data_IF_686877404741
#
_entry.id   IF_686877404741
#
_cell.length_a   1.000
_cell.length_b   1.000
_cell.length_c   1.000
_cell.angle_alpha   90.00
_cell.angle_beta   90.00
_cell.angle_gamma   90.00
#
_symmetry.space_group_name_H-M   'P 1'
#
loop_
_entity.id
_entity.type
_entity.pdbx_description
1 polymer ?
#
# COMPACT_ATOMS: atom_id res chain seq x y z
N UNK A 1 -11.20 -16.00 -8.00
CA UNK A 1 -11.77 -14.83 -7.95
C UNK A 1 -10.04 -13.95 -7.11
N UNK A 2 -9.67 -13.35 -8.31
CA UNK A 2 -8.63 -12.07 -8.00
C UNK A 2 -9.55 -11.37 -6.76
N UNK A 3 -8.83 -11.13 -6.01
CA UNK A 3 -8.97 -10.60 -5.18
C UNK A 3 -8.38 -9.18 -4.87
N UNK A 4 -8.40 -8.41 -5.41
CA UNK A 4 -7.59 -6.95 -5.38
C UNK A 4 -7.97 -5.86 -4.06
N UNK A 5 -7.75 -6.21 -3.30
CA UNK A 5 -7.75 -4.95 -1.67
C UNK A 5 -6.73 -3.96 -2.27
N UNK A 6 -7.81 -2.86 -2.51
CA UNK A 6 -7.21 -1.72 -2.39
C UNK A 6 -6.52 -1.01 -0.83
N UNK A 7 -5.24 -1.45 -0.72
CA UNK A 7 -4.91 -1.19 0.78
C UNK A 7 -4.32 0.55 0.24
N UNK A 8 -5.07 1.62 0.22
CA UNK A 8 -3.86 2.91 -0.50
C UNK A 8 -3.26 3.30 0.87
N UNK A 9 -1.98 3.89 0.28
CA UNK A 9 -1.40 4.86 1.05
C UNK A 9 -1.19 6.04 1.29
N UNK A 10 -0.97 6.70 2.40
CA UNK A 10 -0.23 7.59 2.99
C UNK A 10 0.59 7.86 3.48
N UNK A 11 2.04 8.09 3.76
CA UNK A 11 2.28 8.60 4.89
C UNK A 11 2.27 9.29 6.04
N UNK A 12 2.21 8.43 7.30
CA UNK A 12 1.75 9.47 8.03
C UNK A 12 2.70 8.78 9.11
N UNK A 13 3.51 9.84 9.25
CA UNK A 13 5.03 9.74 10.57
C UNK A 13 4.11 9.97 11.99
N UNK A 14 3.54 8.76 12.35
CA UNK A 14 3.51 8.30 14.10
C UNK A 14 4.37 7.67 14.79
N UNK A 15 4.89 9.05 15.60
CA UNK A 15 5.74 8.45 16.62
C UNK A 15 4.56 7.98 17.94
N UNK A 16 4.95 6.85 17.50
CA UNK A 16 3.91 5.97 19.22
C UNK A 16 5.20 6.23 20.03
N UNK A 17 4.63 6.85 21.25
CA UNK A 17 5.34 6.58 23.11
C UNK A 17 4.24 5.24 23.17
N UNK A 18 4.62 4.37 23.23
CA UNK A 18 4.47 2.68 23.94
C UNK A 18 4.10 2.98 25.50
N UNK A 19 2.49 3.71 25.75
CA UNK A 19 2.13 3.66 26.90
C UNK A 19 1.09 2.73 27.35
N UNK A 20 2.31 1.68 28.01
CA UNK A 20 1.17 0.53 28.52
C UNK A 20 0.28 0.69 29.68
N UNK A 21 -1.12 1.02 29.29
CA UNK A 21 -2.16 1.07 30.15
C UNK A 21 -3.05 -0.05 29.81
N UNK A 22 -3.68 -1.20 30.15
CA UNK A 22 -4.93 -1.55 30.12
C UNK A 22 -5.39 -2.09 31.45
N UNK A 23 -6.14 -1.60 32.10
CA UNK A 23 -6.57 -2.40 33.13
C UNK A 23 -7.34 -3.70 32.99
N UNK A 24 -6.80 -4.95 33.59
CA UNK A 24 -7.83 -6.04 33.41
C UNK A 24 -9.73 -6.25 33.41
N UNK A 25 -10.15 -6.12 32.91
CA UNK A 25 -11.52 -6.69 33.32
C UNK A 25 -11.33 -8.25 33.17
N UNK A 26 -11.13 -8.85 34.48
CA UNK A 26 -11.28 -10.21 34.79
C UNK A 26 -12.82 -10.34 34.52
N UNK A 27 -12.60 -11.20 33.19
CA UNK A 27 -13.85 -12.41 32.78
C UNK A 27 -13.48 -13.65 33.54
N UNK A 28 -14.06 -14.56 33.98
CA UNK A 28 -14.53 -15.76 34.83
C UNK A 28 -13.42 -16.58 33.98
N UNK A 29 -12.78 -17.42 34.26
CA UNK A 29 -12.32 -18.48 33.25
C UNK A 29 -12.79 -19.22 32.86
N UNK A 30 -13.97 -19.32 33.21
CA UNK A 30 -14.64 -20.75 33.17
C UNK A 30 -15.83 -20.33 31.51
N UNK A 31 -15.19 -19.09 30.93
CA UNK A 31 -16.42 -18.65 29.87
C UNK A 31 -15.92 -18.49 28.52
N UNK A 32 -14.71 -19.26 28.28
CA UNK A 32 -13.99 -19.32 26.86
C UNK A 32 -14.54 -20.32 26.05
N UNK A 33 -15.69 -20.01 25.46
CA UNK A 33 -16.23 -21.39 24.45
C UNK A 33 -15.12 -21.64 23.32
N UNK A 34 -14.56 -22.17 23.49
CA UNK A 34 -13.76 -22.79 22.80
C UNK A 34 -13.89 -24.08 22.22
N UNK A 35 -14.81 -23.91 21.06
CA UNK A 35 -15.46 -24.92 19.97
C UNK A 35 -14.20 -25.62 19.65
N UNK A 36 -14.38 -26.54 19.52
CA UNK A 36 -13.58 -27.23 18.28
C UNK A 36 -13.27 -26.96 16.57
N UNK A 37 -12.74 -25.83 16.95
CA UNK A 37 -12.32 -25.27 15.47
C UNK A 37 -11.25 -25.89 14.79
N UNK A 38 -11.49 -26.37 13.65
CA UNK A 38 -10.51 -27.03 12.63
C UNK A 38 -9.56 -26.35 12.79
N UNK A 39 -7.99 -26.90 12.43
CA UNK A 39 -6.83 -26.30 12.64
C UNK A 39 -6.89 -25.28 11.56
N UNK A 40 -7.14 -25.28 10.45
CA UNK A 40 -7.15 -24.75 9.08
C UNK A 40 -7.70 -23.30 9.25
N UNK A 41 -8.76 -23.04 10.16
CA UNK A 41 -10.00 -22.59 10.18
C UNK A 41 -9.61 -21.32 11.77
N UNK A 42 -8.67 -21.95 11.99
CA UNK A 42 -8.20 -20.84 13.50
C UNK A 42 -7.70 -19.49 12.76
N UNK A 43 -8.13 -18.48 13.15
CA UNK A 43 -8.02 -17.30 13.14
C UNK A 43 -6.82 -16.68 13.64
N UNK A 44 -5.24 -16.40 14.12
CA UNK A 44 -4.24 -15.78 15.11
C UNK A 44 -5.28 -14.67 15.15
N UNK A 45 -5.14 -14.91 17.14
CA UNK A 45 -5.13 -13.50 17.79
C UNK A 45 -4.50 -12.36 17.61
N UNK A 46 -3.12 -13.18 17.46
CA UNK A 46 -1.50 -11.97 17.37
C UNK A 46 -0.58 -12.94 16.64
N UNK A 47 -0.10 -11.91 15.77
CA UNK A 47 1.08 -12.97 14.83
C UNK A 47 2.32 -13.27 15.76
N UNK A 48 2.35 -13.18 17.08
CA UNK A 48 3.57 -13.42 17.82
C UNK A 48 3.46 -15.09 18.14
N UNK A 49 4.35 -15.90 17.34
CA UNK A 49 4.21 -16.89 17.99
C UNK A 49 4.44 -17.20 18.87
N UNK A 50 4.70 -16.77 20.71
CA UNK A 50 5.46 -17.11 21.59
C UNK A 50 4.23 -16.24 22.49
N UNK A 51 2.94 -16.30 22.66
CA UNK A 51 2.18 -16.01 23.37
C UNK A 51 2.23 -17.03 24.30
N UNK A 52 2.28 -16.96 26.04
CA UNK A 52 2.35 -17.95 26.73
C UNK A 52 0.86 -18.19 26.94
N UNK A 53 0.12 -19.38 27.27
CA UNK A 53 -1.46 -19.45 27.41
C UNK A 53 -1.93 -18.44 28.28
N UNK A 54 -1.60 -18.11 29.64
CA UNK A 54 -2.23 -17.12 30.51
C UNK A 54 -1.99 -15.72 29.69
N UNK A 55 -1.27 -14.98 28.64
CA UNK A 55 -1.68 -14.43 27.87
C UNK A 55 -3.03 -14.14 26.78
N UNK A 56 -3.05 -15.39 26.25
CA UNK A 56 -4.13 -15.72 25.12
C UNK A 56 -5.61 -15.91 25.77
N UNK A 57 -5.52 -16.24 27.19
CA UNK A 57 -6.77 -16.51 28.19
C UNK A 57 -7.26 -14.91 28.33
N UNK A 58 -6.14 -14.03 28.94
CA UNK A 58 -6.48 -12.63 29.17
C UNK A 58 -7.22 -12.24 28.53
N UNK A 59 -6.71 -12.31 26.60
CA UNK A 59 -6.98 -11.47 25.49
C UNK A 59 -8.73 -12.63 25.52
N UNK A 60 -9.29 -13.11 25.86
CA UNK A 60 -10.54 -14.33 25.71
C UNK A 60 -10.79 -15.09 24.81
N UNK A 61 -9.09 -15.47 24.63
CA UNK A 61 -8.85 -16.38 23.13
C UNK A 61 -8.98 -17.74 23.44
N UNK A 62 -8.88 -18.92 22.55
CA UNK A 62 -8.48 -19.91 22.69
C UNK A 62 -7.23 -20.62 22.89
N UNK A 63 -7.14 -21.22 23.83
CA UNK A 63 -5.61 -21.66 23.47
C UNK A 63 -5.71 -23.34 23.35
N UNK A 64 -5.07 -24.18 22.23
CA UNK A 64 -4.84 -25.37 22.36
C UNK A 64 -3.56 -25.46 21.46
N UNK A 65 -2.54 -25.78 21.95
CA UNK A 65 -1.12 -26.00 21.17
C UNK A 65 -0.92 -27.18 20.66
N UNK A 66 -0.46 -27.17 19.84
CA UNK A 66 -0.43 -28.56 18.50
C UNK A 66 1.35 -28.38 17.91
N UNK A 67 1.68 -29.48 17.74
CA UNK A 67 3.58 -29.73 16.93
C UNK A 67 3.27 -29.47 15.53
N UNK A 68 2.77 -29.42 14.67
CA UNK A 68 2.35 -28.63 13.70
C UNK A 68 2.74 -27.31 13.58
N UNK A 69 3.98 -26.92 12.74
CA UNK A 69 4.58 -25.63 12.16
C UNK A 69 3.23 -24.98 12.22
N UNK A 70 3.45 -23.41 12.38
CA UNK A 70 2.48 -22.38 11.83
C UNK A 70 1.28 -22.37 12.49
N UNK A 71 0.89 -23.50 12.86
CA UNK A 71 -0.95 -23.48 13.30
C UNK A 71 -1.06 -22.91 14.49
N UNK A 72 -1.62 -21.54 14.52
CA UNK A 72 -2.11 -20.74 15.99
C UNK A 72 -2.22 -21.45 17.03
N UNK A 73 -1.53 -21.45 18.59
CA UNK A 73 -1.99 -22.14 19.37
C UNK A 73 -2.95 -21.07 19.96
N UNK A 74 -2.77 -20.23 20.05
CA UNK A 74 -3.93 -18.76 20.45
C UNK A 74 -4.31 -18.38 19.37
N UNK A 75 -5.71 -18.55 19.30
CA UNK A 75 -7.16 -17.92 18.14
C UNK A 75 -8.31 -17.83 19.16
N UNK A 76 -8.82 -16.98 17.82
CA UNK A 76 -10.34 -16.01 18.52
C UNK A 76 -11.21 -17.21 19.12
N UNK A 77 -12.29 -16.76 19.98
CA UNK A 77 -12.99 -17.48 20.61
C UNK A 77 -14.79 -16.93 19.68
N UNK A 78 -15.62 -17.59 19.49
CA UNK A 78 -16.84 -16.60 19.10
C UNK A 78 -17.57 -15.54 19.96
N UNK A 79 -16.87 -15.20 20.87
CA UNK A 79 -16.78 -14.19 21.73
C UNK A 79 -16.63 -12.77 21.41
N UNK A 80 -15.26 -12.71 20.15
CA UNK A 80 -14.89 -11.27 19.87
C UNK A 80 -15.95 -10.79 18.42
N UNK A 81 -15.97 -9.54 18.74
CA UNK A 81 -17.02 -8.86 17.02
C UNK A 81 -17.83 -8.28 17.26
N UNK A 82 -18.64 -7.68 16.64
CA UNK A 82 -19.32 -7.09 16.58
C UNK A 82 -20.84 -7.36 16.53
N UNK A 83 -22.25 -6.74 17.22
CA UNK A 83 -23.47 -7.44 16.62
C UNK A 83 -23.97 -5.79 15.94
N UNK A 84 -24.86 -6.37 15.05
CA UNK A 84 -25.61 -5.28 14.09
C UNK A 84 -27.18 -5.66 14.75
N UNK A 85 -27.00 -3.66 15.35
CA UNK A 85 -28.02 -2.91 15.84
C UNK A 85 -29.11 -2.70 15.05
N UNK A 86 -28.68 -2.32 14.28
CA UNK A 86 -29.74 -1.86 13.52
C UNK A 86 -29.32 -2.42 12.07
N UNK A 87 -30.33 -2.52 10.77
CA UNK A 87 -30.03 -2.47 8.89
C UNK A 87 -31.21 -1.53 8.81
N UNK A 88 -30.34 -0.54 8.02
CA UNK A 88 -31.66 0.24 6.73
C UNK A 88 -30.97 -0.23 5.19
N UNK A 89 -32.33 -0.02 4.70
CA UNK A 89 -32.02 -0.50 3.27
C UNK A 89 -32.87 0.54 2.52
N UNK A 90 -31.96 1.83 2.40
CA UNK A 90 -32.56 3.29 2.19
C UNK A 90 -32.43 3.26 0.41
N UNK A 91 -31.96 2.15 -0.36
CA UNK A 91 -32.25 1.93 -1.47
C UNK A 91 -32.23 0.45 -2.28
N UNK A 92 -32.79 -0.66 -2.94
CA UNK A 92 -32.55 -1.67 -3.28
C UNK A 92 -31.50 -2.29 -3.74
N UNK A 93 -29.96 -1.08 -3.97
CA UNK A 93 -28.86 -1.64 -4.25
C UNK A 93 -27.32 -1.17 -2.69
N UNK A 94 -28.31 -0.16 -1.97
CA UNK A 94 -27.62 0.07 -0.51
C UNK A 94 -28.03 -0.73 0.58
N UNK A 95 -26.97 -0.96 1.28
CA UNK A 95 -27.76 -1.98 2.93
C UNK A 95 -26.67 -0.96 3.51
N UNK A 96 -27.27 -0.16 4.84
CA UNK A 96 -26.44 0.12 5.69
C UNK A 96 -26.75 0.05 7.12
N UNK A 97 -25.91 -0.20 7.82
CA UNK A 97 -25.96 -0.98 9.36
C UNK A 97 -25.03 -0.61 10.54
N UNK A 98 -25.48 -0.38 11.24
CA UNK A 98 -25.14 -0.10 13.10
C UNK A 98 -24.49 -0.76 13.49
N UNK A 99 -23.24 -1.09 13.43
CA UNK A 99 -22.66 -2.22 14.51
C UNK A 99 -22.23 -1.91 15.83
N UNK A 100 -22.59 -2.46 16.75
CA UNK A 100 -21.87 -2.75 18.74
C UNK A 100 -20.90 -3.33 19.30
N UNK A 101 -19.93 -3.64 19.36
CA UNK A 101 -18.94 -3.93 19.73
C UNK A 101 -19.19 -5.16 21.11
N UNK A 102 -19.15 -6.62 20.87
CA UNK A 102 -19.47 -7.47 21.55
C UNK A 102 -18.35 -7.08 22.71
N UNK A 103 -18.87 -7.71 24.22
CA UNK A 103 -18.34 -7.65 25.33
C UNK A 103 -16.94 -8.53 25.49
N UNK A 104 -16.17 -8.16 24.76
CA UNK A 104 -14.55 -8.72 24.70
C UNK A 104 -13.95 -8.10 25.05
N UNK A 105 -12.29 -8.57 26.43
CA UNK A 105 -11.29 -8.08 26.40
C UNK A 105 -10.35 -7.82 24.79
N UNK A 106 -9.98 -6.05 25.60
CA UNK A 106 -9.02 -5.02 24.19
C UNK A 106 -7.70 -6.47 24.35
N UNK A 107 -7.56 -6.25 22.69
CA UNK A 107 -6.61 -6.63 22.29
C UNK A 107 -4.99 -5.73 22.42
N UNK A 108 -5.13 -4.42 22.05
CA UNK A 108 -4.59 -3.07 21.52
C UNK A 108 -4.81 -2.37 22.02
N UNK A 109 -5.91 -2.09 22.89
CA UNK A 109 -6.16 -0.78 23.77
C UNK A 109 -6.93 -0.35 22.10
N UNK A 110 -7.70 0.90 22.80
CA UNK A 110 -8.60 1.98 22.09
C UNK A 110 -9.45 1.04 20.96
N UNK A 111 -10.30 0.16 21.53
CA UNK A 111 -11.87 -0.43 20.61
C UNK A 111 -12.64 0.41 20.18
N UNK A 112 -13.17 0.57 19.24
CA UNK A 112 -14.09 1.30 19.01
C UNK A 112 -15.41 0.66 18.86
N UNK A 113 -16.46 1.12 19.73
CA UNK A 113 -17.43 0.73 20.78
C UNK A 113 -18.70 0.67 19.65
N UNK A 114 -18.81 1.72 18.33
CA UNK A 114 -19.74 2.07 17.94
C UNK A 114 -19.04 1.82 16.05
N UNK A 115 -19.75 0.88 15.38
CA UNK A 115 -19.18 1.07 13.90
C UNK A 115 -20.76 1.22 12.91
N UNK A 116 -20.24 2.05 11.51
CA UNK A 116 -20.92 2.46 10.65
C UNK A 116 -21.00 1.51 9.62
N UNK A 117 -21.73 0.32 8.60
CA UNK A 117 -21.38 -0.34 8.10
C UNK A 117 -22.18 -0.03 6.68
N UNK A 118 -21.31 0.45 5.70
CA UNK A 118 -22.10 1.07 4.43
C UNK A 118 -21.68 0.12 3.35
N UNK A 119 -22.83 -0.88 2.50
CA UNK A 119 -22.58 -1.46 1.61
C UNK A 119 -23.05 -0.95 0.49
N UNK A 120 -22.48 -0.85 -0.97
CA UNK A 120 -23.46 -0.62 -2.16
C UNK A 120 -22.74 -1.38 -3.13
N UNK A 121 -24.44 -1.62 -4.58
CA UNK A 121 -23.66 -2.22 -5.56
C UNK A 121 -23.04 -0.79 -6.54
N UNK A 122 -22.40 -0.70 -6.87
CA UNK A 122 -21.79 0.25 -7.93
C UNK A 122 -22.06 0.26 -9.48
N UNK A 123 -21.90 -1.01 -9.68
CA UNK A 123 -22.13 -1.65 -11.08
C UNK A 123 -22.53 -3.43 -10.65
N UNK A 124 -23.02 -3.62 -11.79
CA UNK A 124 -23.41 -5.18 -11.88
C UNK A 124 -22.58 -6.66 -11.40
N UNK A 125 -21.05 -5.74 -11.46
CA UNK A 125 -19.96 -6.73 -11.57
C UNK A 125 -19.05 -5.77 -10.26
N UNK A 126 -19.46 -5.15 -9.40
CA UNK A 126 -18.82 -4.51 -8.24
C UNK A 126 -19.27 -3.94 -6.91
N UNK A 127 -18.90 -4.86 -6.24
CA UNK A 127 -19.65 -4.64 -5.06
C UNK A 127 -18.68 -3.67 -3.74
N UNK A 128 -19.01 -2.45 -3.52
CA UNK A 128 -18.41 -1.79 -2.20
C UNK A 128 -19.03 -2.13 -1.09
N UNK A 129 -17.68 -2.01 0.05
CA UNK A 129 -18.42 -2.14 1.72
C UNK A 129 -17.60 -1.44 2.26
N UNK A 130 -18.10 -0.45 3.51
CA UNK A 130 -16.76 0.18 4.33
C UNK A 130 -17.38 -0.29 5.46
N UNK A 131 -16.68 -0.31 6.59
CA UNK A 131 -16.60 -0.37 7.94
C UNK A 131 -15.73 1.06 8.11
N UNK A 132 -16.52 1.94 9.51
CA UNK A 132 -15.93 3.21 9.96
C UNK A 132 -16.49 3.16 11.08
N UNK A 133 -15.78 4.36 11.83
CA UNK A 133 -16.37 4.50 13.45
C UNK A 133 -17.30 5.70 12.69
N UNK A 134 -18.45 5.08 13.45
CA UNK A 134 -19.71 5.79 13.62
C UNK A 134 -19.71 7.70 14.58
N UNK A 135 -19.16 7.82 15.02
CA UNK A 135 -18.90 8.86 15.73
C UNK A 135 -17.75 9.88 14.99
N UNK A 136 -16.62 9.36 14.95
CA UNK A 136 -15.15 10.26 14.56
C UNK A 136 -15.25 10.17 13.27
N UNK A 137 -14.50 10.86 12.34
CA UNK A 137 -13.86 11.11 11.25
C UNK A 137 -12.21 10.23 10.87
N UNK A 138 -12.14 9.38 10.08
CA UNK A 138 -10.68 8.81 10.61
C UNK A 138 -10.58 8.63 9.13
N UNK A 139 -8.89 8.85 9.05
CA UNK A 139 -8.24 8.63 7.88
C UNK A 139 -8.74 7.85 6.81
N UNK A 140 -9.28 8.55 5.33
CA UNK A 140 -9.30 7.75 4.02
C UNK A 140 -8.69 8.72 3.12
N UNK A 141 -8.23 7.34 2.58
CA UNK A 141 -6.88 7.46 1.30
C UNK A 141 -7.82 8.40 0.43
N UNK A 142 -7.33 9.68 -0.06
CA UNK A 142 -7.67 10.77 -1.20
C UNK A 142 -7.35 10.30 -2.19
N UNK A 143 -7.60 9.30 -2.87
CA UNK A 143 -7.65 8.60 -4.12
C UNK A 143 -8.10 9.65 -5.15
N UNK A 144 -7.27 9.49 -5.85
CA UNK A 144 -7.42 10.52 -7.24
C UNK A 144 -8.51 10.07 -8.18
N UNK A 145 -7.96 9.02 -8.83
CA UNK A 145 -9.57 8.05 -9.71
C UNK A 145 -10.47 7.62 -9.17
N UNK A 146 -10.80 7.25 -7.89
CA UNK A 146 -11.63 6.11 -7.57
C UNK A 146 -12.85 7.41 -7.18
N UNK A 147 -13.96 7.39 -8.22
CA UNK A 147 -14.65 8.22 -7.81
C UNK A 147 -16.13 7.14 -7.72
N UNK A 148 -16.89 8.10 -7.38
CA UNK A 148 -18.06 7.39 -7.43
C UNK A 148 -18.66 6.94 -8.91
N UNK A 149 -18.79 6.24 -9.36
CA UNK A 149 -18.80 5.71 -10.78
C UNK A 149 -20.49 5.50 -10.70
N UNK A 150 -20.97 6.81 -11.67
CA UNK A 150 -22.49 6.54 -12.38
C UNK A 150 -22.89 5.39 -13.26
N UNK A 151 -22.63 4.24 -12.49
CA UNK A 151 -23.79 3.33 -13.30
C UNK A 151 -24.40 2.87 -12.47
N UNK A 152 -25.38 2.21 -13.09
CA UNK A 152 -26.98 1.57 -12.32
C UNK A 152 -27.07 0.05 -12.05
N UNK A 153 -26.67 -0.05 -10.83
CA UNK A 153 -26.56 -1.52 -10.95
C UNK A 153 -28.09 -2.53 -11.62
N UNK A 154 -27.68 -3.35 -11.91
CA UNK A 154 -28.79 -4.22 -12.45
C UNK A 154 -29.80 -5.57 -11.67
N UNK A 155 -29.26 -5.41 -10.72
CA UNK A 155 -29.55 -6.24 -9.42
C UNK A 155 -29.65 -5.78 -8.12
N UNK A 156 -30.56 -5.97 -7.09
CA UNK A 156 -30.54 -5.62 -5.53
C UNK A 156 -29.36 -6.32 -4.67
N UNK A 157 -28.61 -5.83 -4.14
CA UNK A 157 -27.59 -5.63 -3.44
C UNK A 157 -27.73 -6.91 -2.23
N UNK A 158 -28.98 -7.23 -2.30
CA UNK A 158 -29.69 -9.01 -1.25
C UNK A 158 -29.05 -10.01 -2.04
N UNK A 159 -29.38 -10.10 -3.73
CA UNK A 159 -28.75 -11.17 -4.30
C UNK A 159 -27.28 -11.36 -3.97
N UNK A 160 -26.26 -10.48 -3.82
CA UNK A 160 -24.73 -10.63 -3.42
C UNK A 160 -24.21 -10.65 -1.96
N UNK A 161 -25.49 -9.60 -1.41
CA UNK A 161 -24.74 -9.61 0.22
C UNK A 161 -25.93 -10.05 0.90
N UNK A 162 -24.88 -11.01 2.08
CA UNK A 162 -26.10 -11.12 3.22
C UNK A 162 -25.35 -11.07 4.55
N UNK A 163 -25.83 -10.29 5.39
CA UNK A 163 -25.32 -10.21 6.93
C UNK A 163 -25.57 -10.91 7.96
N UNK A 164 -24.39 -11.86 8.89
CA UNK A 164 -24.99 -12.14 9.48
C UNK A 164 -24.93 -11.29 11.10
N UNK A 165 -26.32 -11.51 12.07
CA UNK A 165 -26.15 -10.68 12.92
C UNK A 165 -25.07 -10.98 14.23
N UNK A 166 -24.73 -11.92 14.79
CA UNK A 166 -24.10 -11.76 15.76
C UNK A 166 -23.28 -13.14 16.13
N UNK A 167 -21.92 -13.08 15.84
CA UNK A 167 -21.72 -12.28 15.34
C UNK A 167 -21.80 -11.81 14.20
N UNK A 168 -20.85 -10.40 13.94
CA UNK A 168 -21.19 -9.96 12.51
C UNK A 168 -20.48 -10.41 11.66
N UNK A 169 -21.05 -10.73 10.54
CA UNK A 169 -20.19 -10.82 9.70
C UNK A 169 -20.57 -10.94 7.85
N UNK A 170 -20.20 -10.71 6.78
CA UNK A 170 -20.65 -10.40 5.67
C UNK A 170 -20.56 -12.08 4.87
N UNK A 171 -21.58 -12.41 4.19
CA UNK A 171 -21.89 -13.64 2.94
C UNK A 171 -22.01 -13.04 1.59
N UNK A 172 -20.87 -12.87 0.81
CA UNK A 172 -20.89 -12.25 -0.36
C UNK A 172 -21.15 -13.56 -1.80
N UNK A 173 -21.61 -13.73 -2.13
CA UNK A 173 -22.03 -14.33 -3.30
C UNK A 173 -22.34 -14.30 -4.39
N UNK A 174 -21.93 -15.17 -5.69
CA UNK A 174 -21.81 -14.62 -6.93
C UNK A 174 -23.80 -15.46 -7.14
N UNK A 175 -24.14 -13.95 -7.71
CA UNK A 175 -25.61 -13.54 -7.88
C UNK A 175 -26.25 -14.84 -8.78
N UNK A 176 -25.36 -15.80 -9.71
CA UNK A 176 -26.26 -16.37 -10.93
C UNK A 176 -25.58 -17.97 -10.16
N UNK A 177 -25.11 -18.33 -9.42
CA UNK A 177 -24.83 -19.80 -9.17
C UNK A 177 -24.48 -20.16 -7.48
N UNK A 178 -24.91 -18.44 -6.82
CA UNK A 178 -25.06 -18.52 -5.01
C UNK A 178 -23.98 -19.19 -4.56
N UNK A 179 -22.70 -19.19 -5.30
CA UNK A 179 -21.18 -19.29 -4.80
C UNK A 179 -20.65 -18.54 -3.94
N UNK A 180 -20.30 -18.99 -2.70
CA UNK A 180 -19.57 -18.14 -1.55
C UNK A 180 -18.10 -17.37 -1.97
N UNK A 181 -18.51 -16.27 -2.08
CA UNK A 181 -16.62 -15.80 -3.15
C UNK A 181 -15.96 -15.10 -2.01
N UNK A 182 -16.89 -14.91 -0.53
CA UNK A 182 -15.85 -14.05 0.65
C UNK A 182 -16.80 -13.83 1.90
N UNK A 183 -16.25 -15.11 2.47
CA UNK A 183 -17.09 -15.15 3.90
C UNK A 183 -16.49 -14.72 5.09
N UNK A 184 -16.80 -14.00 6.05
CA UNK A 184 -15.80 -13.19 6.96
C UNK A 184 -16.31 -14.07 8.48
N UNK A 185 -17.70 -14.45 8.47
CA UNK A 185 -18.13 -15.48 9.42
C UNK A 185 -16.80 -16.69 9.99
N UNK A 186 -15.78 -16.42 9.13
CA UNK A 186 -14.72 -17.59 10.01
C UNK A 186 -14.06 -16.92 11.31
N UNK A 187 -13.78 -15.64 11.08
CA UNK A 187 -12.71 -14.91 12.17
C UNK A 187 -13.70 -13.21 12.75
N UNK A 188 -13.66 -12.98 13.64
CA UNK A 188 -14.55 -12.21 14.39
C UNK A 188 -13.45 -10.26 13.80
N UNK A 189 -14.80 -9.22 13.34
CA UNK A 189 -14.24 -7.99 13.02
C UNK A 189 -13.49 -7.73 14.11
N UNK A 190 -12.28 -6.87 14.14
CA UNK A 190 -11.38 -6.42 15.24
C UNK A 190 -11.21 -4.82 14.53
N UNK A 191 -11.96 -3.71 15.71
CA UNK A 191 -11.31 -2.29 14.90
C UNK A 191 -11.15 -1.96 16.14
N UNK A 192 -10.32 -1.09 16.46
CA UNK A 192 -9.49 -0.40 17.34
C UNK A 192 -8.89 0.86 16.48
N UNK A 193 -8.10 1.70 17.35
CA UNK A 193 -7.47 2.78 16.51
C UNK A 193 -6.66 2.83 16.40
N UNK A 194 -5.40 2.01 16.51
CA UNK A 194 -4.41 1.60 15.59
C UNK A 194 -4.82 -0.18 15.36
N UNK A 195 -5.66 -0.76 15.24
CA UNK A 195 -5.58 -2.46 14.88
C UNK A 195 -6.97 -2.33 14.70
N UNK A 196 -6.62 -2.91 13.11
CA UNK A 196 -7.85 -3.37 12.25
C UNK A 196 -8.55 -4.73 11.35
N UNK A 197 -8.75 -5.44 11.91
CA UNK A 197 -8.61 -6.75 10.98
C UNK A 197 -10.12 -7.22 10.76
N UNK A 198 -9.72 -7.85 9.22
CA UNK A 198 -10.97 -8.47 9.21
C UNK A 198 -10.50 -9.88 8.35
N UNK A 199 -11.37 -10.97 8.32
CA UNK A 199 -11.02 -12.57 7.76
C UNK A 199 -11.91 -13.05 6.77
N UNK A 200 -11.97 -13.32 5.54
CA UNK A 200 -12.63 -13.73 4.85
C UNK A 200 -11.96 -15.16 4.15
N UNK A 201 -13.24 -16.00 3.65
CA UNK A 201 -12.74 -17.49 3.36
C UNK A 201 -13.20 -17.61 2.15
N UNK A 202 -12.18 -17.80 1.38
CA UNK A 202 -12.20 -18.12 -0.38
C UNK A 202 -12.47 -19.16 -0.74
N UNK A 203 -13.03 -19.22 -2.54
CA UNK A 203 -13.34 -20.04 -2.53
C UNK A 203 -12.69 -21.13 -3.31
N UNK A 204 -10.94 -20.96 -3.24
CA UNK A 204 -10.22 -21.79 -4.12
C UNK A 204 -8.69 -21.40 -2.96
N UNK A 205 -8.09 -22.37 -3.67
CA UNK A 205 -6.16 -21.74 -3.48
C UNK A 205 -5.90 -20.83 -4.64
N UNK A 206 -6.72 -21.06 -5.71
CA UNK A 206 -5.83 -19.93 -6.78
C UNK A 206 -5.97 -18.41 -6.28
N UNK A 207 -5.28 -17.89 -5.44
CA UNK A 207 -4.79 -16.65 -4.91
C UNK A 207 -3.94 -15.87 -6.05
N UNK A 208 -3.76 -14.92 -6.92
CA UNK A 208 -2.49 -14.37 -7.55
C UNK A 208 -2.80 -12.36 -6.72
N UNK A 209 -1.53 -11.71 -6.89
CA UNK A 209 -1.79 -10.60 -6.78
C UNK A 209 -1.00 -10.03 -4.97
N UNK A 210 -1.16 -9.15 -4.85
CA UNK A 210 -0.36 -8.70 -3.46
C UNK A 210 0.80 -7.99 -3.92
N UNK A 211 1.41 -7.13 -3.12
CA UNK A 211 2.55 -6.46 -3.11
C UNK A 211 2.83 -5.24 -2.78
N UNK A 212 4.43 -4.60 -2.39
CA UNK A 212 5.86 -5.43 -3.88
C UNK A 212 6.23 -6.58 -3.12
N UNK A 213 6.53 -7.46 -3.55
CA UNK A 213 6.94 -9.20 -2.74
C UNK A 213 7.66 -9.68 -4.05
N UNK A 214 8.82 -10.22 -3.47
CA UNK A 214 9.35 -11.38 -4.11
C UNK A 214 8.55 -13.10 -3.29
N UNK A 215 7.60 -13.26 -4.34
CA UNK A 215 6.72 -14.48 -3.91
C UNK A 215 7.60 -15.79 -4.40
N UNK A 216 8.78 -15.59 -5.30
CA UNK A 216 9.27 -16.94 -5.78
C UNK A 216 8.07 -18.08 -6.28
N UNK A 217 6.93 -17.85 -6.57
CA UNK A 217 5.95 -18.38 -7.13
C UNK A 217 4.59 -17.17 -7.52
N UNK A 218 4.13 -17.96 -8.91
CA UNK A 218 3.35 -16.46 -9.16
C UNK A 218 1.83 -17.08 -8.03
N UNK A 219 1.54 -18.32 -8.26
CA UNK A 219 0.15 -18.90 -7.39
C UNK A 219 0.64 -18.73 -5.93
N UNK A 220 -0.02 -18.07 -5.06
CA UNK A 220 0.15 -18.13 -3.83
C UNK A 220 0.72 -19.51 -2.92
N UNK A 221 1.56 -19.22 -1.90
CA UNK A 221 1.72 -20.26 -1.00
C UNK A 221 0.19 -19.99 0.20
N UNK A 222 -0.77 -21.03 0.41
CA UNK A 222 -1.83 -20.84 1.27
C UNK A 222 -1.25 -21.53 2.57
N UNK A 223 -0.03 -21.63 3.03
CA UNK A 223 0.16 -22.02 4.23
C UNK A 223 1.00 -21.43 5.02
N UNK A 224 0.01 -20.44 5.90
CA UNK A 224 0.24 -19.75 6.77
C UNK A 224 1.41 -18.21 6.24
N UNK A 225 1.28 -18.03 5.77
CA UNK A 225 2.21 -17.27 4.77
C UNK A 225 1.44 -15.87 5.36
N UNK A 226 2.23 -15.02 5.70
CA UNK A 226 1.83 -13.69 6.28
C UNK A 226 2.85 -12.24 5.23
N UNK A 227 2.15 -11.88 4.25
CA UNK A 227 3.28 -10.22 3.61
C UNK A 227 2.84 -9.25 4.10
N UNK A 228 3.95 -8.86 4.85
CA UNK A 228 3.48 -7.18 5.03
C UNK A 228 3.64 -5.92 3.83
N UNK A 229 2.76 -5.45 3.93
CA UNK A 229 2.55 -4.35 3.30
C UNK A 229 2.60 -2.88 3.49
N UNK A 230 4.03 -2.18 3.00
CA UNK A 230 4.59 -1.21 3.87
C UNK A 230 5.67 -0.66 2.95
N UNK A 231 5.62 0.39 2.31
CA UNK A 231 6.36 0.68 1.09
C UNK A 231 8.16 1.05 1.93
N UNK A 232 8.77 0.57 1.24
CA UNK A 232 10.69 0.47 1.88
C UNK A 232 11.11 -0.23 1.15
N UNK A 233 12.68 0.79 0.80
CA UNK A 233 13.85 0.86 0.13
C UNK A 233 14.49 -0.77 0.81
N UNK A 234 14.60 -1.55 0.52
CA UNK A 234 15.16 -3.17 0.14
C UNK A 234 14.94 -4.07 -0.69
N UNK A 235 16.74 -4.35 -0.99
CA UNK A 235 16.30 -5.47 -2.18
C UNK A 235 15.38 -6.26 -2.09
N UNK A 236 15.18 -6.80 -3.28
CA UNK A 236 14.02 -7.51 -3.25
C UNK A 236 14.56 -9.29 -2.65
N UNK A 237 15.95 -9.20 -2.96
CA UNK A 237 16.63 -10.43 -1.82
C UNK A 237 16.64 -10.03 -0.54
N UNK A 238 16.70 -9.13 0.41
CA UNK A 238 16.95 -8.50 1.69
C UNK A 238 16.45 -9.46 2.09
N UNK A 239 17.13 -10.11 3.94
CA UNK A 239 16.75 -10.87 4.93
C UNK A 239 15.07 -9.96 5.32
N UNK A 240 14.56 -10.81 5.12
CA UNK A 240 13.04 -10.42 6.23
C UNK A 240 13.14 -9.54 7.09
N UNK A 241 13.40 -8.16 7.72
CA UNK A 241 13.53 -7.61 8.81
C UNK A 241 12.00 -7.70 9.09
N UNK A 242 11.62 -8.02 10.18
CA UNK A 242 10.29 -7.94 11.08
C UNK A 242 10.44 -6.11 11.42
N UNK A 243 9.94 -5.75 10.41
CA UNK A 243 9.82 -4.14 11.06
C UNK A 243 8.89 -4.17 11.58
N UNK A 244 8.52 -3.54 12.89
CA UNK A 244 7.97 -3.71 14.20
C UNK A 244 6.69 -2.36 13.53
N UNK A 245 6.94 -1.87 12.64
CA UNK A 245 6.09 -0.88 12.23
C UNK A 245 5.24 -1.17 11.02
N UNK A 246 4.23 -2.32 10.82
CA UNK A 246 3.76 -2.30 9.74
C UNK A 246 2.47 -1.89 9.38
N UNK A 247 2.17 -1.19 8.65
CA UNK A 247 1.05 -0.30 8.44
C UNK A 247 0.09 -1.05 7.90
N UNK A 248 0.05 -2.08 7.13
CA UNK A 248 -0.40 -3.43 6.99
C UNK A 248 -0.34 -4.54 6.40
N UNK A 249 -0.17 -6.19 6.68
CA UNK A 249 -0.20 -7.25 6.69
C UNK A 249 -1.44 -8.21 5.96
N UNK A 250 -1.13 -9.20 5.15
CA UNK A 250 -1.84 -9.65 4.82
C UNK A 250 -1.82 -11.43 5.11
N UNK A 251 -2.43 -12.36 5.95
CA UNK A 251 -2.09 -13.61 6.09
C UNK A 251 -3.29 -14.13 5.20
N UNK A 252 -2.46 -15.33 4.62
CA UNK A 252 -2.92 -16.61 3.54
C UNK A 252 -2.83 -17.40 4.72
N UNK A 253 -3.87 -18.82 4.73
CA UNK A 253 -3.91 -19.71 5.46
C UNK A 253 -4.83 -21.00 4.75
N UNK A 254 -4.68 -22.08 5.47
CA UNK A 254 -5.19 -23.31 4.71
C UNK A 254 -6.51 -23.56 4.22
N UNK A 255 -7.78 -22.36 4.78
CA UNK A 255 -9.04 -22.81 5.08
C UNK A 255 -9.23 -22.56 3.29
N UNK A 256 -8.98 -22.13 2.61
CA UNK A 256 -8.41 -21.24 2.32
C UNK A 256 -8.90 -19.73 2.47
N UNK A 257 -8.34 -18.99 3.31
CA UNK A 257 -8.76 -17.99 3.94
C UNK A 257 -7.75 -16.92 3.49
N UNK A 258 -7.70 -15.79 4.05
CA UNK A 258 -7.20 -14.14 3.57
C UNK A 258 -7.60 -13.19 5.20
N UNK A 259 -6.90 -12.90 5.86
CA UNK A 259 -6.76 -12.06 7.19
C UNK A 259 -5.79 -10.80 6.50
N UNK A 260 -7.17 -9.70 6.75
CA UNK A 260 -6.22 -8.08 6.33
C UNK A 260 -5.88 -7.42 8.25
N UNK A 261 -5.01 -7.24 8.07
CA UNK A 261 -4.65 -6.68 9.50
C UNK A 261 -3.73 -4.86 8.79
N UNK A 262 -4.69 -3.80 9.39
CA UNK A 262 -3.75 -2.38 9.60
C UNK A 262 -4.22 -1.57 10.79
N UNK A 263 -3.07 -0.82 10.55
CA UNK A 263 -2.86 -0.05 11.83
C UNK A 263 -3.43 1.15 11.66
N UNK A 264 -4.48 1.06 11.07
CA UNK A 264 -5.16 2.83 10.86
C UNK A 264 -6.19 2.82 10.09
N UNK A 265 -6.45 4.29 10.07
CA UNK A 265 -7.72 4.27 8.41
C UNK A 265 -9.00 3.60 8.72
N UNK A 266 -9.81 3.47 7.87
CA UNK A 266 -11.06 2.05 7.65
C UNK A 266 -10.73 0.93 7.16
N UNK A 267 -11.80 0.10 6.97
CA UNK A 267 -11.71 -0.98 5.99
C UNK A 267 -12.55 -0.61 4.91
N UNK A 268 -12.42 -0.27 3.66
CA UNK A 268 -13.01 0.23 2.53
C UNK A 268 -12.77 -1.18 1.51
N UNK A 269 -13.55 -1.66 1.38
CA UNK A 269 -12.94 -3.31 0.20
C UNK A 269 -13.97 -2.81 -1.10
N UNK A 270 -13.72 -3.28 -2.04
CA UNK A 270 -14.34 -3.50 -3.52
C UNK A 270 -14.09 -4.69 -3.32
N UNK A 271 -15.35 -5.59 -4.00
CA UNK A 271 -15.68 -7.29 -4.58
C UNK A 271 -15.36 -6.77 -5.93
N UNK A 272 -14.81 -6.88 -6.93
CA UNK A 272 -14.85 -7.39 -8.31
C UNK A 272 -15.27 -8.71 -8.55
N UNK A 273 -16.33 -8.60 -9.67
CA UNK A 273 -17.06 -10.03 -10.07
C UNK A 273 -16.80 -9.94 -11.57
N UNK A 274 -15.83 -11.24 -12.08
CA UNK A 274 -15.93 -11.16 -13.78
C UNK A 274 -16.12 -12.71 -14.02
N UNK A 275 -16.87 -13.39 -15.07
CA UNK A 275 -16.75 -14.57 -15.33
C UNK A 275 -15.46 -15.47 -16.00
N UNK A 276 -14.02 -14.16 -16.65
CA UNK A 276 -12.88 -14.60 -16.74
C UNK A 276 -11.98 -14.09 -15.54
N UNK A 277 -10.30 -14.52 -14.96
CA UNK A 277 -9.25 -13.95 -14.85
C UNK A 277 -9.59 -12.15 -15.22
N UNK A 278 -9.54 -12.35 -16.35
CA UNK A 278 -9.25 -10.81 -17.25
C UNK A 278 -10.18 -9.54 -17.06
N UNK A 279 -11.69 -10.26 -16.89
CA UNK A 279 -12.59 -9.33 -16.20
C UNK A 279 -12.60 -8.79 -15.39
N UNK A 280 -11.76 -10.12 -14.69
CA UNK A 280 -11.72 -9.17 -12.92
C UNK A 280 -10.79 -7.72 -12.63
N UNK A 281 -9.69 -8.04 -13.76
CA UNK A 281 -8.60 -6.85 -14.13
C UNK A 281 -9.22 -5.87 -14.39
N UNK A 282 -10.15 -6.27 -15.58
CA UNK A 282 -10.68 -4.99 -16.29
C UNK A 282 -11.82 -4.27 -15.51
N UNK A 283 -12.13 -4.54 -14.76
CA UNK A 283 -13.36 -4.28 -13.22
C UNK A 283 -12.16 -3.60 -12.35
N UNK A 284 -11.10 -3.92 -11.87
CA UNK A 284 -10.36 -3.43 -11.07
C UNK A 284 -9.41 -2.22 -12.18
N UNK A 285 -8.85 -2.18 -13.00
CA UNK A 285 -8.77 -0.49 -14.13
C UNK A 285 -9.36 0.14 -13.96
N UNK A 286 -11.13 -0.04 -14.41
CA UNK A 286 -12.01 0.17 -14.65
C UNK A 286 -12.34 1.49 -13.40
N UNK A 287 -11.98 1.00 -12.24
CA UNK A 287 -11.96 1.60 -10.77
C UNK A 287 -10.97 2.46 -10.18
N UNK A 288 -9.82 1.57 -10.71
CA UNK A 288 -8.05 2.70 -10.46
C UNK A 288 -7.65 3.74 -10.83
N UNK A 289 -8.36 3.17 -12.19
CA UNK A 289 -7.65 4.38 -13.10
C UNK A 289 -6.76 3.10 -13.96
N UNK A 290 -7.09 3.17 -15.68
CA UNK A 290 -6.78 2.79 -16.65
C UNK A 290 -5.12 2.65 -16.87
N UNK A 291 -4.33 2.16 -17.03
CA UNK A 291 -2.96 2.33 -17.50
C UNK A 291 -2.69 3.29 -18.58
N UNK A 292 -2.02 3.84 -18.12
CA UNK A 292 -1.65 5.42 -19.63
C UNK A 292 -1.20 4.45 -20.91
N UNK A 293 -1.28 5.36 -21.92
CA UNK A 293 -0.73 4.64 -22.66
C UNK A 293 0.25 4.93 -23.17
N UNK A 294 1.71 4.26 -23.22
CA UNK A 294 3.05 4.72 -23.00
C UNK A 294 3.19 4.96 -24.94
N UNK A 295 4.34 5.80 -24.42
CA UNK A 295 4.32 6.51 -26.19
C UNK A 295 5.58 5.04 -26.80
N UNK A 296 5.37 4.89 -27.86
CA UNK A 296 6.00 3.43 -28.86
C UNK A 296 7.19 3.76 -28.59
N UNK A 297 7.92 4.73 -28.37
CA UNK A 297 9.72 4.45 -28.20
C UNK A 297 9.78 3.53 -26.80
N UNK A 298 9.39 3.68 -26.10
CA UNK A 298 9.27 3.33 -24.54
C UNK A 298 9.28 2.24 -24.35
N UNK A 299 8.89 1.20 -25.77
CA UNK A 299 8.51 -0.22 -25.64
C UNK A 299 9.98 -0.75 -26.25
N UNK A 300 10.60 -0.04 -26.30
CA UNK A 300 12.37 -0.10 -27.26
C UNK A 300 13.21 -0.61 -25.62
N UNK A 301 14.44 -1.29 -26.27
CA UNK A 301 15.19 -1.73 -25.35
C UNK A 301 15.95 -0.28 -24.74
N UNK A 302 16.35 -0.27 -23.56
CA UNK A 302 16.80 0.16 -22.36
C UNK A 302 17.83 0.18 -21.93
N UNK A 303 19.05 1.02 -22.15
CA UNK A 303 20.28 0.96 -21.19
C UNK A 303 20.40 1.60 -20.22
N UNK A 304 20.95 1.17 -19.06
CA UNK A 304 20.95 2.05 -17.78
C UNK A 304 21.95 1.22 -17.48
N UNK A 305 23.23 2.50 -16.15
CA UNK A 305 23.78 1.78 -15.04
C UNK A 305 23.87 2.72 -14.10
N UNK A 306 23.94 2.49 -12.90
CA UNK A 306 24.48 3.55 -11.60
C UNK A 306 25.86 3.46 -11.70
N UNK A 307 26.27 5.05 -11.62
CA UNK A 307 27.65 5.40 -12.10
C UNK A 307 28.53 4.72 -13.67
N UNK A 308 28.11 5.55 -14.43
CA UNK A 308 28.82 5.91 -15.84
C UNK A 308 30.18 6.37 -15.46
N UNK A 309 30.00 7.60 -14.80
CA UNK A 309 31.82 8.18 -13.73
C UNK A 309 31.40 9.41 -15.04
N UNK A 310 31.73 9.67 -16.49
CA UNK A 310 31.17 10.47 -16.64
C UNK A 310 30.67 10.37 -18.23
N UNK A 311 30.38 11.56 -19.21
CA UNK A 311 29.26 11.47 -19.77
C UNK A 311 30.47 10.96 -21.28
N UNK A 312 31.78 10.88 -21.36
CA UNK A 312 32.78 10.11 -21.80
C UNK A 312 32.39 8.95 -22.48
N UNK A 313 32.01 8.10 -20.91
CA UNK A 313 31.97 6.60 -20.93
C UNK A 313 30.53 6.56 -21.10
N UNK A 314 29.42 7.31 -20.61
CA UNK A 314 28.17 7.19 -21.55
C UNK A 314 28.51 7.09 -23.07
N UNK A 315 28.77 7.70 -23.66
CA UNK A 315 29.05 7.78 -25.10
C UNK A 315 29.74 6.63 -25.73
N UNK A 316 30.66 6.30 -25.00
CA UNK A 316 30.99 4.93 -25.56
C UNK A 316 30.59 3.55 -25.44
N UNK A 317 29.56 4.13 -24.19
CA UNK A 317 28.93 2.70 -23.82
C UNK A 317 27.68 2.63 -25.16
N UNK A 318 27.29 3.77 -25.36
CA UNK A 318 26.46 4.11 -26.45
C UNK A 318 26.56 3.45 -28.05
N UNK A 319 28.11 4.23 -28.42
CA UNK A 319 28.39 3.59 -29.80
C UNK A 319 29.36 2.16 -29.62
N UNK A 320 29.17 1.58 -28.31
CA UNK A 320 30.03 0.45 -28.58
C UNK A 320 28.82 -0.98 -29.07
N UNK A 321 27.68 -0.02 -28.44
CA UNK A 321 26.24 -0.82 -28.54
C UNK A 321 25.61 -0.87 -30.03
N UNK A 322 25.85 0.57 -30.79
CA UNK A 322 25.10 0.73 -31.92
C UNK A 322 26.29 0.10 -33.03
N UNK A 323 27.65 0.13 -32.43
CA UNK A 323 28.45 -0.66 -33.04
C UNK A 323 28.06 -2.21 -34.12
N UNK A 324 27.29 -2.82 -32.91
CA UNK A 324 26.96 -4.31 -33.57
C UNK A 324 25.34 -4.02 -33.69
N UNK A 325 24.56 -2.96 -34.10
CA UNK A 325 22.87 -2.87 -34.42
C UNK A 325 22.62 -3.21 -33.12
N UNK A 326 22.85 -3.31 -32.08
CA UNK A 326 21.75 -3.53 -31.23
C UNK A 326 20.85 -2.60 -31.17
N UNK A 327 19.22 -3.39 -31.16
CA UNK A 327 17.92 -2.41 -31.31
C UNK A 327 18.03 -1.60 -29.88
N UNK A 328 18.14 -0.29 -29.52
CA UNK A 328 18.45 0.15 -28.27
C UNK A 328 17.64 1.89 -28.78
N UNK A 329 16.93 2.08 -27.89
CA UNK A 329 16.05 2.70 -28.33
C UNK A 329 16.05 4.16 -27.19
N UNK A 330 16.85 3.84 -25.56
CA UNK A 330 16.74 4.55 -24.72
C UNK A 330 17.92 4.49 -24.13
N UNK A 331 18.82 6.07 -23.75
CA UNK A 331 19.54 5.56 -23.23
C UNK A 331 19.48 6.47 -21.60
N UNK A 332 20.17 6.13 -20.02
CA UNK A 332 19.85 6.44 -19.01
C UNK A 332 21.17 7.20 -18.75
N UNK A 333 20.85 8.26 -17.73
CA UNK A 333 22.08 8.92 -17.30
C UNK A 333 21.44 8.99 -15.50
N UNK A 334 21.92 7.90 -14.08
CA UNK A 334 22.00 7.87 -13.40
C UNK A 334 22.40 8.89 -12.71
N UNK A 335 22.38 9.28 -11.04
CA UNK A 335 23.20 10.33 -10.05
C UNK A 335 23.86 10.77 -10.39
N UNK A 336 24.98 10.07 -11.17
CA UNK A 336 26.33 10.84 -11.75
C UNK A 336 26.78 11.70 -12.75
N UNK A 337 25.62 12.05 -13.15
CA UNK A 337 24.89 13.22 -14.03
C UNK A 337 24.94 14.43 -13.07
N UNK A 338 24.56 14.55 -11.70
CA UNK A 338 24.10 15.51 -11.27
C UNK A 338 25.52 16.16 -10.50
N UNK A 339 25.50 16.94 -9.78
CA UNK A 339 26.68 18.22 -9.49
C UNK A 339 26.73 17.75 -7.54
N UNK A 340 27.34 17.29 -7.55
CA UNK A 340 26.92 16.01 -5.76
C UNK A 340 26.36 15.34 -6.14
N UNK A 341 25.22 14.76 -6.62
CA UNK A 341 24.09 14.15 -6.57
C UNK A 341 22.90 14.77 -6.35
N UNK A 342 23.11 16.26 -6.41
CA UNK A 342 21.61 17.35 -6.10
C UNK A 342 20.79 17.86 -7.03
N UNK A 343 19.35 16.73 -7.18
CA UNK A 343 18.12 17.67 -8.25
C UNK A 343 18.76 18.97 -8.80
N UNK A 344 17.74 18.70 -9.98
CA UNK A 344 17.97 20.02 -10.81
C UNK A 344 19.51 20.36 -11.19
N UNK A 345 20.91 19.99 -11.29
CA UNK A 345 22.13 20.48 -11.11
C UNK A 345 22.71 19.27 -12.48
N UNK A 346 23.58 19.67 -12.93
CA UNK A 346 25.00 18.31 -13.28
C UNK A 346 26.05 18.89 -13.46
N UNK A 347 26.91 17.67 -13.29
CA UNK A 347 28.57 18.32 -13.10
C UNK A 347 28.72 18.63 -14.32
N UNK A 348 29.20 19.75 -14.38
CA UNK A 348 29.89 21.01 -14.91
C UNK A 348 31.17 20.25 -15.99
N UNK A 349 31.66 19.33 -15.00
CA UNK A 349 33.33 18.69 -15.70
C UNK A 349 33.09 17.87 -16.61
N UNK A 350 32.29 16.48 -15.56
CA UNK A 350 32.13 15.20 -16.08
C UNK A 350 31.31 15.19 -17.15
N UNK A 351 30.01 15.99 -17.25
CA UNK A 351 28.78 15.86 -18.21
C UNK A 351 28.61 17.66 -18.69
N UNK A 352 29.77 18.54 -19.08
CA UNK A 352 30.21 19.93 -19.26
C UNK A 352 28.82 19.42 -21.14
N UNK A 353 29.30 18.47 -21.47
CA UNK A 353 28.28 18.60 -22.84
C UNK A 353 27.02 17.95 -22.31
N UNK A 354 26.30 17.81 -21.40
CA UNK A 354 25.27 17.34 -21.05
C UNK A 354 23.91 17.70 -21.94
N UNK A 355 24.05 19.59 -21.63
CA UNK A 355 22.59 20.13 -22.40
C UNK A 355 22.90 19.69 -23.91
N UNK A 356 23.98 19.33 -24.76
CA UNK A 356 23.83 18.68 -26.09
C UNK A 356 23.42 17.07 -26.14
N UNK A 357 23.39 16.50 -25.17
CA UNK A 357 23.34 15.08 -25.25
C UNK A 357 22.34 14.19 -25.73
N UNK A 358 21.46 15.15 -25.71
CA UNK A 358 20.12 14.80 -25.92
C UNK A 358 20.01 14.49 -27.59
N UNK A 359 20.11 15.63 -28.51
CA UNK A 359 20.12 15.89 -29.81
C UNK A 359 21.28 14.86 -30.25
N UNK A 360 22.18 14.48 -29.45
CA UNK A 360 23.37 13.57 -30.04
C UNK A 360 22.66 12.17 -30.15
N UNK A 361 21.75 12.06 -29.37
CA UNK A 361 21.04 10.57 -29.49
C UNK A 361 19.60 10.90 -30.46
N UNK A 362 18.93 11.94 -30.80
CA UNK A 362 18.08 11.99 -31.57
C UNK A 362 18.60 11.71 -33.12
N UNK A 363 19.70 12.23 -32.88
CA UNK A 363 20.38 12.17 -34.21
C UNK A 363 20.73 10.51 -34.86
N UNK A 364 20.28 9.74 -33.94
CA UNK A 364 19.99 8.42 -34.47
C UNK A 364 18.66 7.79 -33.87
N UNK A 365 18.10 8.53 -33.55
CA UNK A 365 16.28 8.45 -33.49
C UNK A 365 16.56 7.66 -32.03
N UNK A 366 17.32 7.66 -31.21
CA UNK A 366 17.04 7.43 -29.73
C UNK A 366 16.55 8.29 -29.12
N UNK A 367 16.56 8.16 -27.44
CA UNK A 367 15.36 8.95 -26.50
C UNK A 367 16.01 8.90 -25.13
N UNK A 368 16.74 9.50 -24.41
CA UNK A 368 17.11 10.45 -23.22
C UNK A 368 16.25 10.37 -22.23
N UNK A 369 16.45 9.62 -20.96
CA UNK A 369 15.92 10.01 -19.56
C UNK A 369 17.07 10.31 -18.42
N UNK A 370 16.74 10.97 -17.79
CA UNK A 370 17.53 11.17 -16.84
C UNK A 370 16.56 11.05 -15.16
N UNK A 371 17.08 10.59 -14.37
CA UNK A 371 16.94 10.05 -13.17
C UNK A 371 16.98 11.63 -12.56
N UNK A 372 16.01 11.78 -11.39
CA UNK A 372 15.48 12.84 -10.18
C UNK A 372 14.90 11.99 -8.86
N UNK A 373 15.80 12.10 -8.23
CA UNK A 373 15.38 11.71 -6.86
C UNK A 373 14.05 12.87 -5.79
N UNK A 374 13.51 12.65 -4.88
CA UNK A 374 12.20 13.47 -4.61
C UNK A 374 13.28 14.09 -3.31
N UNK A 375 14.22 14.01 -2.56
CA UNK A 375 14.73 14.38 -1.55
C UNK A 375 16.00 15.78 -2.07
N UNK A 376 15.83 16.77 -1.35
CA UNK A 376 16.53 18.17 -2.21
C UNK A 376 16.98 18.64 -1.08
N UNK A 377 18.58 18.75 -1.22
CA UNK A 377 19.97 19.44 -0.46
C UNK A 377 19.39 20.03 0.74
N UNK A 378 19.70 20.48 1.74
CA UNK A 378 19.91 21.72 2.43
C UNK A 378 21.26 22.12 2.08
N UNK A 379 22.59 21.64 1.62
CA UNK A 379 23.98 22.21 1.38
C UNK A 379 23.65 22.87 -0.17
N UNK A 380 24.76 24.18 0.40
CA UNK A 380 25.39 24.78 -0.91
C UNK A 380 25.85 24.00 -2.36
N UNK A 381 25.62 24.29 -2.94
CA UNK A 381 26.27 24.11 -4.38
C UNK A 381 28.21 24.30 -4.06
N UNK A 382 28.87 23.67 -5.40
CA UNK A 382 30.01 23.73 -5.32
C UNK A 382 30.65 24.82 -5.45
N UNK A 383 31.50 25.17 -4.70
CA UNK A 383 31.91 26.68 -4.67
C UNK A 383 31.19 27.77 -3.69
N UNK A 384 30.31 27.12 -2.74
CA UNK A 384 30.09 28.28 -1.99
C UNK A 384 28.80 28.63 -2.93
N UNK A 385 28.01 28.32 -4.13
CA UNK A 385 26.74 28.91 -4.49
C UNK A 385 25.89 28.61 -3.59
N UNK A 386 25.02 29.50 -4.04
CA UNK A 386 23.48 28.89 -3.63
C UNK A 386 22.80 27.50 -4.39
N UNK A 387 21.94 27.25 -3.91
CA UNK A 387 21.32 25.88 -4.24
C UNK A 387 19.87 26.67 -4.74
N UNK A 388 19.53 27.07 -5.43
CA UNK A 388 18.06 27.87 -5.77
C UNK A 388 17.39 27.10 -5.96
N UNK A 389 16.78 25.37 -5.85
CA UNK A 389 16.06 24.57 -5.96
C UNK A 389 15.71 24.94 -4.55
N UNK A 390 16.22 24.60 -3.51
CA UNK A 390 16.01 24.47 -2.39
C UNK A 390 15.38 25.61 -1.22
N UNK A 391 16.48 27.28 -2.29
CA UNK A 391 15.95 28.22 -1.55
C UNK A 391 14.50 28.64 -2.21
N UNK A 392 14.21 27.81 -3.56
CA UNK A 392 12.49 28.61 -4.28
C UNK A 392 12.16 27.45 -3.08
N UNK A 393 12.06 26.55 -3.06
CA UNK A 393 11.18 25.56 -2.65
C UNK A 393 10.64 25.70 -1.00
N UNK A 394 11.86 26.03 -0.11
CA UNK A 394 11.35 27.02 0.78
C UNK A 394 10.64 28.36 1.00
N UNK A 395 10.92 28.99 0.06
CA UNK A 395 9.96 30.65 0.12
C UNK A 395 8.39 29.66 -0.74
N UNK A 396 8.21 28.71 -1.19
CA UNK A 396 6.83 28.03 -1.34
C UNK A 396 6.60 26.99 -0.58
N UNK A 397 6.99 27.08 0.79
CA UNK A 397 6.88 25.94 1.82
C UNK A 397 6.16 24.81 1.40
N UNK A 398 7.22 24.35 0.45
CA UNK A 398 7.19 22.70 -0.62
C UNK A 398 7.47 21.46 0.21
N UNK A 399 7.82 21.69 1.42
CA UNK A 399 8.13 20.62 2.28
C UNK A 399 7.35 19.95 3.70
N UNK A 400 7.60 18.51 3.42
CA UNK A 400 6.97 17.99 4.44
C UNK A 400 7.25 18.55 5.83
N UNK A 401 6.95 18.78 6.97
CA UNK A 401 7.12 19.15 8.10
C UNK A 401 7.26 17.99 9.67
N UNK A 402 7.67 18.53 10.45
CA UNK A 402 7.16 18.02 11.35
C UNK A 402 5.69 18.17 12.16
N UNK A 403 5.83 17.68 13.21
CA UNK A 403 4.36 17.67 13.91
C UNK A 403 3.79 19.22 14.36
N UNK A 404 5.16 20.19 14.65
CA UNK A 404 4.32 21.61 14.60
C UNK A 404 3.75 22.36 13.35
N UNK A 405 4.20 21.73 12.06
CA UNK A 405 3.20 22.14 10.81
C UNK A 405 3.94 22.79 10.40
N UNK A 406 5.63 23.56 10.68
CA UNK A 406 5.74 24.41 10.48
C UNK A 406 7.67 24.20 10.38
N UNK A 407 8.10 23.40 10.58
CA UNK A 407 9.84 22.94 10.63
C UNK A 407 9.67 22.13 9.50
N UNK A 408 10.64 22.35 9.02
CA UNK A 408 10.86 21.35 7.83
C UNK A 408 11.65 20.07 8.31
N UNK A 409 11.10 18.72 7.51
CA UNK A 409 11.55 17.17 8.29
C UNK A 409 12.84 17.00 7.66
N UNK A 410 13.76 17.13 8.06
CA UNK A 410 15.14 16.34 8.12
C UNK A 410 15.34 15.29 8.08
N UNK A 411 16.54 14.93 6.73
CA UNK A 411 16.55 13.50 6.41
C UNK A 411 18.18 13.28 5.69
N UNK A 412 18.29 11.98 5.85
CA UNK A 412 19.59 11.81 4.38
C UNK A 412 19.43 10.87 3.65
N UNK A 413 20.32 11.03 2.63
CA UNK A 413 19.84 10.42 1.26
C UNK A 413 21.45 10.98 0.47
N UNK A 414 21.36 10.61 -1.14
CA UNK A 414 22.99 10.80 -1.52
C UNK A 414 23.39 12.57 -1.44
N UNK A 415 22.65 13.28 -1.37
CA UNK A 415 23.58 14.84 -1.26
C UNK A 415 23.55 14.99 -0.21
N UNK A 416 23.68 14.21 1.00
CA UNK A 416 23.71 14.16 2.74
C UNK A 416 22.56 14.59 2.83
N UNK A 417 22.21 15.41 4.02
CA UNK A 417 21.31 16.30 4.74
C UNK A 417 20.02 16.83 3.60
N UNK A 418 19.36 16.62 3.97
CA UNK A 418 17.80 16.49 3.09
C UNK A 418 16.73 16.71 3.58
N UNK A 419 16.22 17.91 2.68
CA UNK A 419 14.31 18.37 2.83
C UNK A 419 13.68 17.46 1.82
N UNK A 420 12.07 17.27 1.99
CA UNK A 420 11.40 15.98 1.44
C UNK A 420 10.02 16.74 1.38
N UNK A 421 9.99 17.11 -0.41
CA UNK A 421 8.86 17.57 -0.80
C UNK A 421 6.82 16.85 -0.50
N UNK A 422 6.77 17.83 -0.10
CA UNK A 422 5.16 17.56 -0.23
C UNK A 422 4.29 17.61 -0.93
N UNK A 423 4.08 16.45 -1.72
CA UNK A 423 3.94 16.21 -3.35
C UNK A 423 2.20 15.85 -2.85
N UNK A 424 1.60 16.09 -2.38
CA UNK A 424 -0.03 15.92 -1.39
C UNK A 424 -0.23 17.69 -1.78
N UNK A 425 0.54 18.54 -1.25
CA UNK A 425 0.37 19.83 -1.52
C UNK A 425 0.50 20.99 -2.67
N UNK A 426 -0.70 21.61 -3.46
CA UNK A 426 -0.66 22.42 -4.56
C UNK A 426 0.72 23.17 -4.52
N UNK A 427 1.12 23.61 -3.39
CA UNK A 427 2.58 24.75 -3.53
C UNK A 427 3.34 23.81 -3.70
N UNK A 428 3.75 22.73 -3.45
CA UNK A 428 5.15 21.64 -3.57
C UNK A 428 4.48 21.29 -5.21
N UNK A 429 3.96 21.22 -5.96
CA UNK A 429 3.02 20.46 -7.21
C UNK A 429 3.94 21.69 -8.11
N UNK A 430 3.45 23.14 -7.64
CA UNK A 430 3.67 24.15 -8.38
C UNK A 430 5.23 24.27 -8.52
N UNK A 431 6.01 24.09 -7.52
CA UNK A 431 7.23 24.09 -7.13
C UNK A 431 7.95 23.65 -8.51
N UNK A 432 7.92 21.85 -7.64
CA UNK A 432 8.50 20.98 -8.52
C UNK A 432 8.05 21.09 -10.08
N UNK A 433 6.98 21.33 -10.35
CA UNK A 433 6.57 21.79 -12.22
C UNK A 433 7.68 23.13 -12.45
N UNK A 434 7.75 24.24 -11.66
CA UNK A 434 9.13 25.18 -11.84
C UNK A 434 10.22 24.67 -11.84
N UNK A 435 10.98 24.31 -11.29
CA UNK A 435 12.19 23.68 -11.27
C UNK A 435 12.24 22.35 -12.33
N UNK A 436 11.35 21.64 -12.89
CA UNK A 436 11.48 20.66 -13.98
C UNK A 436 11.69 21.55 -15.42
N UNK A 437 10.64 22.83 -15.47
CA UNK A 437 10.86 23.68 -16.51
C UNK A 437 12.34 24.24 -16.72
N UNK A 438 12.99 24.66 -15.96
CA UNK A 438 13.80 25.70 -15.40
C UNK A 438 14.87 24.44 -15.81
N UNK A 439 14.99 22.95 -15.47
CA UNK A 439 15.88 22.41 -15.84
C UNK A 439 15.79 21.79 -17.33
N UNK A 440 14.95 21.57 -17.62
CA UNK A 440 14.47 21.29 -18.94
C UNK A 440 14.96 22.47 -19.77
N UNK A 441 15.10 23.38 -19.72
CA UNK A 441 15.51 24.55 -20.57
C UNK A 441 17.10 24.53 -20.53
N UNK A 442 17.77 24.16 -19.81
CA UNK A 442 19.31 23.54 -19.73
C UNK A 442 19.15 22.47 -20.90
N UNK A 443 18.61 21.21 -19.77
CA UNK A 443 18.96 20.20 -20.41
C UNK A 443 17.98 18.89 -20.96
N UNK A 444 17.99 19.51 -22.74
CA UNK A 444 16.95 18.45 -23.31
C UNK A 444 16.72 17.13 -22.72
N UNK A 445 15.72 16.37 -22.37
CA UNK A 445 15.79 14.94 -22.43
C UNK A 445 14.21 14.52 -22.49
N UNK A 446 13.46 13.36 -22.91
CA UNK A 446 11.93 12.97 -23.43
C UNK A 446 11.67 12.66 -22.37
N UNK A 447 11.87 11.86 -21.34
CA UNK A 447 10.94 11.81 -20.60
C UNK A 447 11.95 11.24 -18.76
N UNK A 448 11.46 11.14 -17.94
CA UNK A 448 11.84 11.22 -16.32
C UNK A 448 12.03 10.30 -15.89
N UNK A 449 13.18 9.56 -15.07
CA UNK A 449 12.57 8.47 -14.05
C UNK A 449 12.72 8.40 -12.72
N UNK A 450 11.61 8.74 -11.83
CA UNK A 450 11.58 9.38 -10.56
C UNK A 450 11.70 7.64 -9.84
N UNK A 451 12.73 8.07 -8.50
CA UNK A 451 13.20 6.77 -7.98
C UNK A 451 12.82 7.20 -6.05
N UNK A 452 12.44 6.24 -5.87
CA UNK A 452 12.72 6.13 -4.19
C UNK A 452 13.57 6.25 -3.61
N UNK A 453 14.09 6.91 -2.74
CA UNK A 453 15.04 7.02 -2.00
C UNK A 453 15.70 6.16 -1.10
N UNK A 454 17.17 5.82 -1.27
CA UNK A 454 18.30 5.26 0.01
C UNK A 454 18.32 6.22 1.01
N UNK A 455 17.59 5.72 1.94
CA UNK A 455 18.09 6.01 3.30
C UNK A 455 19.29 5.54 3.74
N UNK A 456 20.03 6.33 3.86
CA UNK A 456 21.50 5.72 4.31
C UNK A 456 21.39 5.31 5.86
N UNK A 457 20.75 4.05 6.20
CA UNK A 457 20.64 3.27 7.77
C UNK A 457 22.58 3.36 8.40
#
# INVERSE_FOLDING_TARGET
LLLYILLYRMDAIYVLNLFQYGSPLYLDPNKCHCSNISTKKRTVSLTVMLLPQKGCEQRGCCWSPLDERNVPWCFFSTNHGYTVESVEQPDPYIIQAHLKRMPSPSLFGADIQELSFHAEMQTSNRLRFKIYDARMQRFEVPHEHVNNLSKHPTSPISNTLELTHKPFGLLVRRKENKKVLFDTTMGPLVFADQFLQLSAKLPSHNIYGLGEHVHRRYRHDTNWKTWPIFTRDAFPNGPFISVRCLFSEVTLQPAPAVTYRTIGGILDFYILFGDTPEQVVQEFLELIGRPVIPPYWSLGFQLSRWDYGSLSEVKKTVERNRAVDLPYDIQYTDIDYMEEKKDFTYDKVKFSELPQFADYLHEKGQKYILILDPAIATSKRVGGLPYESFDRGTEKKAWVTEKDGETPLLGEVWPGETVFPDYTSQNCIDWWTDEYKRFYQEIKHDALWIVSLKILD
#
